data_IF_445021458607
#
_entry.id   IF_445021458607
#
_cell.length_a   1.000
_cell.length_b   1.000
_cell.length_c   1.000
_cell.angle_alpha   90.00
_cell.angle_beta   90.00
_cell.angle_gamma   90.00
#
_symmetry.space_group_name_H-M   'P 1'
#
loop_
_entity.id
_entity.type
_entity.pdbx_description
1 polymer ?
#
# COMPACT_ATOMS: atom_id res chain seq x y z
N UNK A 1 -13.74 1.80 7.45
CA UNK A 1 -11.72 2.54 8.12
C UNK A 1 -11.52 3.62 7.40
N UNK A 2 -11.10 4.72 8.38
CA UNK A 2 -10.67 6.03 7.47
C UNK A 2 -9.67 5.58 6.60
N UNK A 3 -9.35 6.51 5.32
CA UNK A 3 -8.70 6.18 4.26
C UNK A 3 -7.77 7.06 4.34
N UNK A 4 -6.21 8.05 4.12
CA UNK A 4 -6.08 9.08 4.42
C UNK A 4 -5.12 8.96 2.82
N UNK A 5 -5.46 10.35 2.29
CA UNK A 5 -4.59 10.64 1.36
C UNK A 5 -3.49 11.71 1.21
N UNK A 6 -2.23 11.98 1.44
CA UNK A 6 -1.71 12.81 1.85
C UNK A 6 -0.51 13.42 0.81
N UNK A 7 0.17 14.43 0.22
CA UNK A 7 1.41 15.02 -0.01
C UNK A 7 2.28 15.29 0.74
N UNK A 8 3.12 14.79 0.74
CA UNK A 8 4.10 15.69 1.44
C UNK A 8 5.58 15.66 0.25
N UNK A 9 6.14 17.05 0.33
CA UNK A 9 6.97 17.16 -0.30
C UNK A 9 7.21 16.89 -1.63
N UNK A 10 6.04 16.62 -2.09
CA UNK A 10 5.98 16.10 -3.83
C UNK A 10 5.41 14.97 -3.80
N UNK A 11 5.79 14.07 -2.53
CA UNK A 11 5.35 12.31 -2.76
C UNK A 11 3.81 12.42 -2.36
N UNK A 12 3.08 11.56 -2.94
CA UNK A 12 2.21 10.81 -2.52
C UNK A 12 1.99 9.80 -1.83
N UNK A 13 1.05 9.61 -0.71
CA UNK A 13 1.16 8.73 0.39
C UNK A 13 -0.60 8.72 0.34
N UNK A 14 -0.96 7.28 0.96
CA UNK A 14 -2.08 6.49 0.44
C UNK A 14 -2.14 5.23 1.89
N UNK A 15 -2.89 5.47 2.68
CA UNK A 15 -2.97 4.67 3.89
C UNK A 15 -4.32 4.46 3.67
N UNK A 16 -4.62 3.15 3.20
CA UNK A 16 -5.98 2.26 3.26
C UNK A 16 -6.61 1.74 4.54
N UNK A 17 -5.35 1.55 5.37
CA UNK A 17 -6.23 0.98 6.50
C UNK A 17 -6.61 -0.34 6.43
N UNK A 18 -7.91 -0.92 6.84
CA UNK A 18 -8.69 -1.79 6.78
C UNK A 18 -9.50 -1.53 5.37
N UNK A 19 -9.64 -0.91 4.63
CA UNK A 19 -10.64 -0.40 3.19
C UNK A 19 -10.35 -1.65 2.29
N UNK A 20 -11.56 -2.01 2.07
CA UNK A 20 -11.89 -3.05 0.74
C UNK A 20 -12.32 -2.78 -0.23
N UNK A 21 -12.62 -3.43 -1.44
CA UNK A 21 -12.81 -3.17 -2.72
C UNK A 21 -14.10 -1.78 -2.89
N UNK A 22 -15.02 -1.84 -1.81
CA UNK A 22 -16.05 -1.34 -1.83
C UNK A 22 -15.71 0.18 -2.04
N UNK A 23 -14.86 0.53 -1.00
CA UNK A 23 -13.54 1.79 -0.59
C UNK A 23 -13.40 1.98 -1.55
N UNK A 24 -12.20 1.30 -2.09
CA UNK A 24 -11.57 1.88 -3.49
C UNK A 24 -12.62 2.31 -4.18
N UNK A 25 -13.62 1.61 -4.66
CA UNK A 25 -14.60 1.76 -5.60
C UNK A 25 -15.07 3.26 -5.35
N UNK A 26 -15.36 3.54 -4.42
CA UNK A 26 -15.92 4.94 -4.26
C UNK A 26 -15.00 6.08 -4.04
N UNK A 27 -13.48 5.39 -3.28
CA UNK A 27 -12.57 6.55 -4.26
C UNK A 27 -11.93 6.42 -5.75
N UNK A 28 -12.00 5.99 -6.04
CA UNK A 28 -11.78 6.21 -7.73
C UNK A 28 -12.95 6.96 -8.18
N UNK A 29 -14.43 6.72 -7.90
CA UNK A 29 -15.66 7.76 -8.48
C UNK A 29 -15.64 8.97 -8.09
N UNK A 30 -15.30 9.41 -6.90
CA UNK A 30 -15.03 10.78 -6.05
C UNK A 30 -13.66 11.50 -6.89
N UNK A 31 -12.28 10.77 -6.57
CA UNK A 31 -11.47 11.49 -6.63
C UNK A 31 -10.81 11.03 -7.95
N UNK A 32 -10.07 11.62 -8.56
CA UNK A 32 -9.36 11.49 -9.55
C UNK A 32 -7.35 11.45 -9.29
N UNK A 33 -7.63 9.96 -8.40
CA UNK A 33 -5.97 9.76 -7.78
C UNK A 33 -5.17 8.79 -8.76
N UNK A 34 -4.03 9.52 -9.21
CA UNK A 34 -3.29 8.14 -9.48
C UNK A 34 -1.57 8.29 -9.36
N UNK A 35 -0.31 7.67 -9.80
CA UNK A 35 0.46 7.87 -9.22
C UNK A 35 0.86 7.77 -7.86
N UNK A 36 0.68 7.22 -7.31
CA UNK A 36 0.99 7.09 -5.76
C UNK A 36 2.00 6.71 -5.43
N UNK A 37 3.05 7.71 -4.80
CA UNK A 37 4.48 6.83 -4.43
C UNK A 37 4.30 5.83 -3.71
N UNK A 38 3.91 5.95 -2.59
CA UNK A 38 3.26 4.99 -1.32
C UNK A 38 2.25 4.39 -0.89
N UNK A 39 1.68 3.34 -1.50
CA UNK A 39 0.77 2.77 -0.90
C UNK A 39 0.85 1.59 0.31
N UNK A 40 0.01 2.28 1.82
CA UNK A 40 -0.07 1.26 2.46
C UNK A 40 -1.20 0.89 2.48
N UNK A 41 -0.99 -0.52 1.74
CA UNK A 41 -2.09 -2.00 1.01
C UNK A 41 -3.11 -1.86 2.24
N UNK A 42 -4.47 -1.70 1.97
CA UNK A 42 -5.70 -2.28 2.76
C UNK A 42 -5.52 -3.70 3.38
N UNK A 43 -6.43 -3.40 4.38
CA UNK A 43 -6.35 -4.72 5.24
C UNK A 43 -5.22 -5.52 5.02
N UNK A 44 -4.24 -5.78 5.27
CA UNK A 44 -3.06 -6.80 5.48
C UNK A 44 -2.71 -7.10 4.13
N UNK A 45 -3.66 -6.59 3.34
CA UNK A 45 -3.40 -7.24 1.59
C UNK A 45 -4.67 -8.59 1.85
N UNK A 46 -5.95 -8.52 2.54
CA UNK A 46 -6.79 -9.70 2.24
C UNK A 46 -7.46 -9.71 0.83
N UNK A 47 -7.89 -10.84 0.49
CA UNK A 47 -8.50 -11.03 -0.83
C UNK A 47 -9.12 -9.82 -1.36
N UNK A 48 -10.26 -9.26 0.13
CA UNK A 48 -11.32 -8.12 -0.38
C UNK A 48 -10.58 -6.96 -0.20
N UNK A 49 -9.76 -6.38 -0.69
CA UNK A 49 -9.18 -5.34 -0.55
C UNK A 49 -7.62 -5.37 -2.02
N UNK A 50 -7.23 -3.90 -2.30
CA UNK A 50 -6.30 -3.60 -3.47
C UNK A 50 -7.06 -4.56 -4.87
N UNK A 51 -8.10 -4.52 -4.99
CA UNK A 51 -8.24 -5.11 -6.34
C UNK A 51 -7.61 -4.43 -7.55
N UNK A 52 -7.52 -5.25 -8.75
CA UNK A 52 -6.43 -4.63 -10.19
C UNK A 52 -7.10 -3.69 -10.71
N UNK A 53 -8.27 -3.12 -10.47
CA UNK A 53 -8.87 -2.09 -11.59
C UNK A 53 -8.27 -0.95 -10.39
N UNK A 54 -8.57 -0.86 -9.20
CA UNK A 54 -7.70 -0.40 -8.04
C UNK A 54 -6.44 0.17 -8.14
N UNK A 55 -5.80 -0.57 -8.14
CA UNK A 55 -3.96 -0.82 -8.39
C UNK A 55 -3.79 0.03 -9.60
N UNK A 56 -4.38 -0.75 -10.70
CA UNK A 56 -3.49 -0.22 -12.04
C UNK A 56 -4.02 1.29 -11.88
N UNK A 57 -5.29 1.87 -11.63
CA UNK A 57 -5.67 3.54 -11.53
C UNK A 57 -4.66 4.24 -10.47
N UNK A 58 -4.51 3.66 -9.24
CA UNK A 58 -3.65 4.57 -8.31
C UNK A 58 -2.57 4.66 -9.10
N UNK A 59 -1.60 3.43 -9.24
CA UNK A 59 -0.12 2.93 -9.74
C UNK A 59 0.71 3.11 -9.09
N UNK A 60 0.90 2.13 -7.94
CA UNK A 60 1.60 2.72 -6.63
C UNK A 60 2.89 2.06 -6.94
N UNK A 61 4.18 3.23 -6.78
CA UNK A 61 5.75 2.94 -6.84
C UNK A 61 5.59 2.05 -5.75
N UNK A 62 5.43 1.87 -4.72
CA UNK A 62 5.72 1.19 -2.96
C UNK A 62 4.21 0.72 -2.92
N UNK A 63 4.22 -0.79 -2.73
CA UNK A 63 3.66 -1.53 -2.12
C UNK A 63 4.18 -2.07 -0.41
N UNK A 64 3.23 -1.17 0.43
CA UNK A 64 3.62 -1.81 2.10
C UNK A 64 2.57 -2.40 2.70
N UNK A 65 2.87 -3.63 2.77
CA UNK A 65 2.23 -4.74 3.33
C UNK A 65 2.18 -5.04 4.96
N UNK A 66 1.38 -4.56 6.12
CA UNK A 66 1.57 -4.77 7.27
C UNK A 66 1.41 -5.77 7.88
N UNK A 67 2.10 -6.94 7.79
CA UNK A 67 1.37 -8.62 8.44
C UNK A 67 2.20 -9.25 9.12
N UNK A 68 1.76 -10.29 10.09
CA UNK A 68 3.06 -10.42 11.18
C UNK A 68 3.58 -12.44 10.45
N UNK A 69 4.71 -12.28 11.18
CA UNK A 69 5.74 -13.84 11.06
C UNK A 69 4.90 -14.73 11.00
N UNK A 70 3.82 -14.84 11.38
CA UNK A 70 3.36 -15.99 11.76
C UNK A 70 1.53 -15.87 11.69
N UNK A 71 1.33 -15.06 10.61
CA UNK A 71 0.47 -14.85 10.11
C UNK A 71 -0.59 -15.73 9.65
N UNK A 72 -1.73 -16.22 10.90
CA UNK A 72 -2.70 -17.30 10.39
C UNK A 72 -3.82 -17.04 9.47
N UNK A 73 -4.26 -15.77 9.25
CA UNK A 73 -5.04 -15.51 8.64
C UNK A 73 -4.92 -15.60 6.89
N UNK A 74 -3.92 -15.70 6.30
CA UNK A 74 -3.02 -16.65 5.02
C UNK A 74 -2.88 -14.97 4.46
N UNK A 75 -2.74 -13.89 5.06
CA UNK A 75 -2.21 -12.29 4.37
C UNK A 75 -0.84 -12.00 3.94
N UNK A 76 -0.13 -11.76 3.50
CA UNK A 76 -1.44 -11.11 2.06
C UNK A 76 -1.77 -11.99 1.06
N UNK A 77 -3.00 -12.35 0.25
CA UNK A 77 -2.98 -13.18 -0.78
C UNK A 77 -2.31 -13.08 -1.76
N UNK A 78 -2.41 -14.38 -2.45
CA UNK A 78 -1.16 -14.38 -3.72
C UNK A 78 -2.09 -13.35 -4.76
N UNK A 79 -3.35 -13.40 -4.87
CA UNK A 79 -4.06 -12.44 -5.75
C UNK A 79 -3.49 -10.84 -5.73
N UNK A 80 -3.49 -10.46 -4.48
CA UNK A 80 -2.98 -9.09 -3.97
C UNK A 80 -1.70 -8.64 -4.38
N UNK A 81 -0.99 -10.13 -3.93
CA UNK A 81 0.41 -9.89 -4.57
C UNK A 81 0.65 -9.55 -6.13
N UNK A 82 -0.49 -9.95 -7.22
CA UNK A 82 -0.26 -10.11 -8.34
C UNK A 82 -0.91 -8.84 -8.98
N UNK A 83 -1.41 -8.41 -8.29
CA UNK A 83 -2.01 -7.39 -8.41
C UNK A 83 -1.25 -6.00 -8.76
N UNK A 84 -0.55 -6.36 -7.39
CA UNK A 84 0.95 -5.64 -7.25
C UNK A 84 2.25 -5.86 -8.04
N UNK A 85 2.14 -6.23 -9.02
CA UNK A 85 3.32 -7.00 -9.70
C UNK A 85 4.32 -5.90 -9.97
N UNK A 86 3.67 -4.63 -10.48
CA UNK A 86 4.58 -3.50 -11.11
C UNK A 86 5.21 -2.61 -10.30
N UNK A 87 4.57 -2.74 -8.54
CA UNK A 87 5.11 -2.24 -7.51
C UNK A 87 6.00 -2.90 -6.55
N UNK A 88 7.03 -2.29 -6.29
CA UNK A 88 8.32 -2.22 -4.92
C UNK A 88 7.71 -2.83 -3.88
N UNK A 89 7.30 -4.25 -3.59
CA UNK A 89 6.49 -4.63 -2.10
C UNK A 89 7.65 -4.82 -1.53
N UNK A 90 7.35 -3.75 -0.03
CA UNK A 90 7.64 -4.36 1.25
C UNK A 90 6.70 -4.76 2.18
N UNK A 91 7.12 -6.14 3.33
CA UNK A 91 5.98 -6.50 4.18
C UNK A 91 6.99 -6.76 5.45
N UNK A 92 6.13 -6.20 6.40
CA UNK A 92 6.36 -6.29 7.41
C UNK A 92 6.93 -7.64 8.34
N UNK A 93 6.68 -8.70 8.16
CA UNK A 93 6.85 -10.01 8.28
C UNK A 93 8.37 -10.78 7.52
N UNK A 94 8.78 -9.92 6.47
CA UNK A 94 10.08 -10.05 5.93
C UNK A 94 10.58 -8.94 6.05
N UNK A 95 10.93 -7.95 6.31
CA UNK A 95 11.52 -6.36 5.92
C UNK A 95 11.34 -5.99 7.83
N UNK A 96 10.48 -6.53 8.54
CA UNK A 96 10.36 -5.73 9.97
C UNK A 96 9.47 -4.38 9.76
N UNK A 97 10.66 -3.17 10.68
CA UNK A 97 10.23 -1.69 10.32
C UNK A 97 10.00 -1.44 9.27
N UNK A 98 9.82 -0.67 8.75
CA UNK A 98 9.64 0.01 7.38
C UNK A 98 9.58 1.49 6.94
N UNK A 99 10.62 1.88 6.91
CA UNK A 99 11.03 3.88 7.19
C UNK A 99 11.12 4.47 5.78
N UNK A 100 10.24 5.53 5.75
CA UNK A 100 10.25 6.39 4.64
C UNK A 100 10.67 7.82 5.04
N UNK A 101 11.60 7.83 4.77
CA UNK A 101 12.49 9.18 5.28
C UNK A 101 12.60 10.11 3.80
N UNK A 102 12.25 11.58 3.83
CA UNK A 102 12.30 12.16 3.24
C UNK A 102 12.99 13.23 3.54
N UNK A 103 14.17 13.67 2.57
CA UNK A 103 15.07 14.75 3.04
C UNK A 103 16.01 15.49 1.85
N UNK A 104 15.93 16.65 1.76
CA UNK A 104 16.17 17.61 0.04
C UNK A 104 15.52 16.82 -0.55
N UNK A 105 14.33 17.09 -0.54
CA UNK A 105 13.23 16.61 -1.56
C UNK A 105 13.08 15.33 -2.34
N UNK A 106 14.35 14.02 -1.38
CA UNK A 106 14.55 12.81 -1.61
C UNK A 106 13.96 12.18 -0.71
N UNK A 107 13.05 10.81 -1.62
CA UNK A 107 12.31 9.97 -0.45
C UNK A 107 14.15 8.63 -0.08
N UNK A 108 14.08 8.31 1.01
CA UNK A 108 14.71 7.23 1.25
C UNK A 108 13.83 6.20 2.05
N UNK A 109 14.06 4.83 1.30
CA UNK A 109 13.52 3.71 2.53
C UNK A 109 14.69 3.30 3.49
N UNK A 110 14.25 2.77 4.38
CA UNK A 110 15.22 2.10 4.83
C UNK A 110 14.73 1.17 5.96
N UNK A 111 14.83 -0.38 6.19
CA UNK A 111 14.27 -1.27 7.09
C UNK A 111 15.18 -1.78 7.75
N UNK A 112 14.23 -2.44 8.54
CA UNK A 112 15.13 -3.07 9.78
C UNK A 112 14.60 -4.56 9.90
N UNK A 113 15.66 -5.15 9.33
CA UNK A 113 14.45 -6.66 9.61
C UNK A 113 14.21 -6.99 11.10
N UNK A 114 13.54 -8.34 11.69
CA UNK A 114 13.31 -8.16 12.81
C UNK A 114 14.28 -9.54 13.09
#
# INVERSE_FOLDING_TARGET
SNVIYTELNGYKFMFMGDAGVDKEKDILDKYNISDIDVLKVGHHGSKTSSSKEFINEINPKYGVISVGKNNRYGHPNKEVLNNLENSKIYRTDQDGSIMFKIKNNKLKIEICSP
#
